data_IF_399887676105
#
_entry.id   IF_399887676105
#
_cell.length_a   1.000
_cell.length_b   1.000
_cell.length_c   1.000
_cell.angle_alpha   90.00
_cell.angle_beta   90.00
_cell.angle_gamma   90.00
#
_symmetry.space_group_name_H-M   'P 1'
#
loop_
_entity.id
_entity.type
_entity.pdbx_description
1 polymer ?
#
# COMPACT_ATOMS: atom_id res chain seq x y z
N UNK A 1 -6.86 -0.32 8.89
CA UNK A 1 -7.01 0.33 9.61
C UNK A 1 -8.03 1.46 9.41
N UNK A 2 -9.13 1.98 9.11
CA UNK A 2 -10.28 2.11 8.44
C UNK A 2 -10.01 4.07 9.13
N UNK A 3 -9.73 4.91 8.67
CA UNK A 3 -9.27 6.21 8.64
C UNK A 3 -10.84 6.72 8.57
N UNK A 4 -11.65 7.95 8.97
CA UNK A 4 -12.74 8.61 8.86
C UNK A 4 -12.27 9.66 8.46
N UNK A 5 -13.11 10.42 7.12
CA UNK A 5 -12.45 11.87 6.60
C UNK A 5 -14.09 12.21 6.63
N UNK A 6 -14.03 13.31 7.94
CA UNK A 6 -15.40 13.61 7.96
C UNK A 6 -16.60 15.46 7.32
N UNK A 7 -17.27 14.95 6.36
CA UNK A 7 -18.02 15.78 6.29
C UNK A 7 -19.29 15.57 5.52
N UNK A 8 -20.97 16.15 6.12
CA UNK A 8 -21.89 15.46 6.59
C UNK A 8 -22.82 15.21 5.11
N UNK A 9 -21.87 15.83 3.75
CA UNK A 9 -22.38 15.38 2.31
C UNK A 9 -21.97 14.92 1.96
N UNK A 10 -20.93 14.67 2.15
CA UNK A 10 -20.22 14.08 1.27
C UNK A 10 -19.48 12.55 1.70
N UNK A 11 -19.35 11.82 0.79
CA UNK A 11 -18.47 10.39 1.30
C UNK A 11 -17.04 10.29 0.57
N UNK A 12 -15.86 10.61 0.80
CA UNK A 12 -14.65 10.30 0.10
C UNK A 12 -14.00 9.01 0.70
N UNK A 13 -13.84 8.55 -0.08
CA UNK A 13 -12.99 7.07 -0.22
C UNK A 13 -11.40 7.54 -0.82
N UNK A 14 -10.75 6.09 0.01
CA UNK A 14 -9.30 5.51 -0.71
C UNK A 14 -9.32 4.10 -0.78
N UNK A 15 -9.03 3.67 -1.85
CA UNK A 15 -8.57 2.58 -1.87
C UNK A 15 -7.08 2.62 -2.52
N UNK A 16 -6.46 1.77 -1.79
CA UNK A 16 -5.09 1.26 -1.85
C UNK A 16 -4.69 -0.14 -1.87
N UNK A 17 -3.20 -0.56 -2.06
CA UNK A 17 -2.94 -2.02 -1.65
C UNK A 17 -2.93 -2.14 -0.30
N UNK A 18 -3.19 -1.16 0.59
CA UNK A 18 -3.16 -0.98 2.41
C UNK A 18 -4.17 -1.60 2.67
N UNK A 19 -5.56 -1.37 2.00
CA UNK A 19 -6.61 -1.36 2.17
C UNK A 19 -7.93 0.01 2.43
N UNK A 20 -8.62 0.17 2.44
CA UNK A 20 -9.98 0.78 2.28
C UNK A 20 -10.32 2.07 3.34
N UNK A 21 -9.92 3.43 3.17
CA UNK A 21 -10.25 4.74 4.05
C UNK A 21 -11.67 5.01 3.63
N UNK A 22 -12.74 5.14 4.16
CA UNK A 22 -13.92 5.56 3.99
C UNK A 22 -14.54 5.09 5.34
N UNK A 23 -16.05 6.01 4.92
CA UNK A 23 -16.65 6.22 6.04
C UNK A 23 -17.67 5.69 5.90
N UNK A 24 -18.27 5.05 4.75
CA UNK A 24 -19.11 3.95 4.19
C UNK A 24 -18.65 2.65 4.35
N UNK A 25 -19.60 1.16 4.23
CA UNK A 25 -19.14 0.43 4.50
C UNK A 25 -17.77 0.04 3.66
N UNK A 26 -16.82 -0.15 3.90
CA UNK A 26 -15.74 -1.06 3.32
C UNK A 26 -15.48 -1.98 2.62
N UNK A 27 -16.61 -2.63 2.86
CA UNK A 27 -16.83 -4.27 2.27
C UNK A 27 -17.24 -3.75 0.28
N UNK A 28 -18.17 -2.32 0.57
CA UNK A 28 -18.67 -2.38 -0.51
C UNK A 28 -18.06 -1.44 -1.37
N UNK A 29 -17.13 -0.64 -1.37
CA UNK A 29 -16.13 0.48 -1.81
C UNK A 29 -14.92 -0.64 -2.56
N UNK A 30 -14.75 -1.81 -1.79
CA UNK A 30 -13.53 -2.72 -1.87
C UNK A 30 -14.42 -3.64 -3.23
N UNK A 31 -15.05 -3.92 -3.34
CA UNK A 31 -15.93 -4.40 -4.28
C UNK A 31 -16.23 -3.91 -5.34
N UNK A 32 -16.57 -2.65 -4.98
CA UNK A 32 -16.85 -1.31 -6.51
C UNK A 32 -15.12 -1.14 -6.90
N UNK A 33 -14.07 -0.67 -5.95
CA UNK A 33 -12.78 -1.13 -6.92
C UNK A 33 -12.24 -1.96 -7.36
N UNK A 34 -12.08 -3.04 -6.86
CA UNK A 34 -11.96 -4.58 -7.37
C UNK A 34 -12.32 -4.50 -8.73
N UNK A 35 -13.62 -4.37 -9.37
CA UNK A 35 -14.61 -4.76 -10.53
C UNK A 35 -14.26 -3.85 -11.44
N UNK A 36 -14.06 -2.52 -10.82
CA UNK A 36 -13.83 -1.03 -11.78
C UNK A 36 -12.63 -1.51 -12.43
N UNK A 37 -11.24 -1.74 -11.51
CA UNK A 37 -10.01 -2.06 -12.04
C UNK A 37 -9.78 -3.31 -12.81
N UNK A 38 -10.80 -4.73 -12.78
CA UNK A 38 -10.79 -5.70 -13.76
C UNK A 38 -11.17 -5.36 -14.86
N UNK A 39 -12.50 -4.26 -14.52
CA UNK A 39 -13.35 -4.28 -15.76
C UNK A 39 -12.43 -3.23 -16.88
N UNK A 40 -11.49 -2.22 -16.25
CA UNK A 40 -10.84 -1.52 -17.18
C UNK A 40 -9.43 -2.34 -17.86
N UNK A 41 -8.93 -3.13 -16.87
CA UNK A 41 -8.28 -4.50 -17.54
C UNK A 41 -9.23 -5.14 -18.88
N UNK A 42 -9.94 -5.60 -18.34
CA UNK A 42 -10.81 -6.36 -19.41
C UNK A 42 -11.04 -5.88 -20.92
N UNK A 43 -10.99 -4.28 -20.31
CA UNK A 43 -11.72 -3.61 -21.59
C UNK A 43 -10.33 -3.04 -22.22
N UNK A 44 -8.91 -3.29 -21.96
CA UNK A 44 -7.68 -2.74 -22.30
C UNK A 44 -7.70 -1.29 -22.06
N UNK A 45 -7.88 -0.71 -21.52
CA UNK A 45 -8.16 0.77 -21.33
C UNK A 45 -7.03 1.18 -20.29
N UNK A 46 -5.82 1.08 -21.01
CA UNK A 46 -4.63 1.78 -19.83
C UNK A 46 -4.90 2.98 -19.65
N UNK A 47 -4.54 3.83 -18.65
CA UNK A 47 -4.54 4.98 -18.47
C UNK A 47 -5.96 6.08 -18.27
N UNK A 48 -7.01 5.13 -17.71
CA UNK A 48 -7.99 6.17 -17.07
C UNK A 48 -7.65 7.13 -16.01
N UNK A 49 -7.57 8.33 -16.31
CA UNK A 49 -6.88 9.00 -15.28
C UNK A 49 -8.29 9.87 -14.32
N UNK A 50 -9.38 9.37 -14.97
CA UNK A 50 -10.76 9.75 -14.07
C UNK A 50 -12.16 9.23 -14.79
N UNK A 51 -12.54 8.67 -13.79
CA UNK A 51 -13.57 7.97 -13.93
C UNK A 51 -15.00 8.90 -13.65
N UNK A 52 -15.90 9.19 -14.13
CA UNK A 52 -17.25 10.32 -13.33
C UNK A 52 -18.41 9.24 -13.61
N UNK A 53 -19.86 9.08 -12.41
CA UNK A 53 -21.06 8.05 -12.77
C UNK A 53 -21.89 9.29 -12.04
N UNK A 54 -22.22 9.99 -13.44
CA UNK A 54 -23.32 10.64 -12.94
C UNK A 54 -25.06 10.03 -12.64
N UNK A 55 -25.28 10.08 -12.02
CA UNK A 55 -27.30 9.56 -11.23
C UNK A 55 -27.32 10.45 -10.89
N UNK A 56 -28.81 10.31 -11.05
CA UNK A 56 -29.89 11.03 -10.66
C UNK A 56 -30.22 11.37 -9.01
N UNK A 57 -29.55 10.05 -8.46
CA UNK A 57 -29.96 10.66 -6.40
C UNK A 57 -28.12 10.52 -5.90
N UNK A 58 -27.48 9.74 -6.56
CA UNK A 58 -25.60 9.97 -6.38
C UNK A 58 -24.85 9.93 -7.19
N UNK A 59 -23.70 10.99 -7.44
CA UNK A 59 -22.79 10.94 -8.72
C UNK A 59 -21.32 10.26 -7.89
N UNK A 60 -20.28 9.93 -8.61
CA UNK A 60 -19.54 9.53 -8.11
C UNK A 60 -18.10 9.88 -9.16
N UNK A 61 -17.12 10.37 -8.57
CA UNK A 61 -15.96 10.92 -8.97
C UNK A 61 -14.90 10.21 -8.52
N UNK A 62 -14.08 9.03 -9.64
CA UNK A 62 -12.94 8.49 -9.04
C UNK A 62 -11.46 9.08 -9.94
N UNK A 63 -10.42 8.75 -9.48
CA UNK A 63 -9.55 8.98 -10.14
C UNK A 63 -8.54 7.66 -9.86
N UNK A 64 -8.28 6.93 -10.77
CA UNK A 64 -7.40 6.18 -10.88
C UNK A 64 -5.99 5.86 -10.83
N UNK A 65 -5.16 5.85 -10.47
CA UNK A 65 -3.63 5.28 -10.11
C UNK A 65 -3.29 4.02 -10.03
N UNK A 66 -2.18 3.80 -10.74
CA UNK A 66 -1.70 2.40 -10.90
C UNK A 66 -2.25 1.84 -9.34
N UNK A 67 -1.48 2.61 -8.62
CA UNK A 67 -1.95 1.27 -6.89
C UNK A 67 -2.87 2.39 -6.31
N UNK A 68 -3.60 3.13 -6.86
CA UNK A 68 -4.37 3.99 -5.73
C UNK A 68 -5.70 4.58 -6.68
N UNK A 69 -6.80 4.60 -5.88
CA UNK A 69 -8.25 4.84 -6.26
C UNK A 69 -8.92 5.69 -5.14
N UNK A 70 -8.66 7.51 -5.78
CA UNK A 70 -9.56 8.34 -4.81
C UNK A 70 -10.58 8.46 -5.25
N UNK A 71 -11.90 8.32 -4.77
CA UNK A 71 -13.23 8.67 -4.81
C UNK A 71 -13.86 9.70 -3.92
N UNK A 72 -15.10 9.79 -4.09
CA UNK A 72 -15.97 10.67 -4.08
C UNK A 72 -17.38 10.94 -4.00
N UNK A 73 -18.01 10.25 -3.35
CA UNK A 73 -19.88 10.08 -3.37
C UNK A 73 -20.17 11.47 -3.29
N UNK A 74 -20.99 11.85 -3.70
CA UNK A 74 -21.67 13.00 -4.25
C UNK A 74 -23.18 12.87 -4.28
N UNK A 75 -24.27 13.36 -3.51
CA UNK A 75 -25.40 13.57 -3.52
C UNK A 75 -25.78 14.94 -4.56
N UNK A 76 -24.85 15.58 -5.57
CA UNK A 76 -25.18 16.81 -6.01
C UNK A 76 -24.36 16.89 -7.27
N UNK A 77 -24.70 17.98 -7.90
CA UNK A 77 -24.33 18.06 -9.42
C UNK A 77 -22.81 18.09 -9.88
N UNK A 78 -22.40 17.65 -10.63
CA UNK A 78 -20.73 17.29 -11.02
C UNK A 78 -20.06 18.36 -11.32
N UNK A 79 -20.44 19.80 -11.38
CA UNK A 79 -19.37 20.57 -12.02
C UNK A 79 -18.73 20.90 -10.93
N UNK A 80 -18.68 20.72 -9.73
CA UNK A 80 -17.44 20.73 -8.07
C UNK A 80 -17.04 19.76 -8.24
N UNK A 81 -16.91 18.73 -8.93
CA UNK A 81 -16.16 17.00 -8.37
C UNK A 81 -14.78 17.33 -9.08
N UNK A 82 -14.28 18.19 -10.20
CA UNK A 82 -12.89 17.82 -10.55
C UNK A 82 -11.98 18.99 -9.33
N UNK A 83 -12.19 20.05 -9.16
CA UNK A 83 -12.28 21.20 -8.03
C UNK A 83 -11.91 20.13 -6.69
N UNK A 84 -12.40 19.30 -6.20
CA UNK A 84 -12.51 18.52 -4.90
C UNK A 84 -12.03 17.32 -4.79
N UNK A 85 -11.66 16.73 -5.86
CA UNK A 85 -10.48 15.88 -6.27
C UNK A 85 -9.24 16.16 -6.15
N UNK A 86 -8.82 17.51 -6.67
CA UNK A 86 -7.76 18.28 -6.86
C UNK A 86 -7.43 18.57 -5.13
N UNK A 87 -8.35 19.15 -4.16
CA UNK A 87 -8.61 19.44 -3.03
C UNK A 87 -8.19 17.88 -1.96
N UNK A 88 -8.37 17.09 -2.27
CA UNK A 88 -8.23 15.98 -1.97
C UNK A 88 -6.71 15.04 -2.32
N UNK A 89 -6.21 15.71 -3.03
CA UNK A 89 -5.19 15.34 -3.64
C UNK A 89 -4.01 16.27 -2.87
N UNK A 90 -4.35 17.36 -2.97
CA UNK A 90 -3.87 18.12 -2.35
C UNK A 90 -3.30 17.92 -0.66
N UNK A 91 -4.36 17.87 -0.25
CA UNK A 91 -4.67 17.06 1.36
C UNK A 91 -3.92 15.74 1.37
N UNK A 92 -3.99 15.01 0.43
CA UNK A 92 -2.96 13.90 0.64
C UNK A 92 -1.32 14.25 0.15
N UNK A 93 -0.79 15.20 -0.67
CA UNK A 93 0.35 15.62 -1.19
C UNK A 93 0.59 16.11 0.02
N UNK A 94 -0.01 17.37 1.09
CA UNK A 94 0.45 17.68 2.01
C UNK A 94 0.69 16.74 3.51
N UNK A 95 -0.19 15.68 3.49
CA UNK A 95 0.13 14.65 4.63
C UNK A 95 1.39 14.12 4.19
N UNK A 96 1.51 13.43 3.03
CA UNK A 96 2.78 12.93 2.81
C UNK A 96 4.43 13.44 3.05
N UNK A 97 3.93 14.61 2.97
CA UNK A 97 4.78 16.17 3.42
C UNK A 97 5.46 15.75 5.09
N UNK A 98 3.91 15.83 5.69
CA UNK A 98 4.17 15.71 7.17
C UNK A 98 4.08 14.05 8.22
N UNK A 99 3.90 13.07 6.99
CA UNK A 99 4.03 11.94 7.35
C UNK A 99 6.09 11.76 6.91
N UNK A 100 6.18 12.17 6.90
CA UNK A 100 8.08 12.05 6.38
C UNK A 100 8.66 13.15 7.53
N UNK A 101 7.78 13.40 8.40
CA UNK A 101 8.33 13.78 10.06
C UNK A 101 8.33 12.82 11.22
N UNK A 102 9.35 12.11 11.69
CA UNK A 102 9.70 10.76 12.21
C UNK A 102 8.98 9.01 11.41
N UNK A 103 9.77 8.87 10.18
CA UNK A 103 9.86 7.57 9.91
C UNK A 103 11.16 7.05 11.05
N UNK A 104 10.45 6.48 11.80
CA UNK A 104 11.52 5.43 12.89
C UNK A 104 12.82 5.03 12.56
N UNK A 105 14.24 5.26 12.75
CA UNK A 105 15.58 4.92 11.82
C UNK A 105 15.63 3.65 12.18
N UNK A 106 16.15 2.62 11.58
CA UNK A 106 16.33 0.99 12.51
C UNK A 106 18.01 1.16 11.57
N UNK A 107 18.24 0.43 12.51
CA UNK A 107 20.24 0.22 12.13
C UNK A 107 19.72 -1.52 12.12
N UNK A 108 20.44 -1.33 10.25
CA UNK A 108 20.13 -2.97 9.34
C UNK A 108 21.49 -3.45 10.13
N UNK A 109 22.26 -2.90 10.60
CA UNK A 109 23.83 -3.15 9.98
C UNK A 109 23.84 -4.03 11.50
N UNK A 110 23.22 -3.62 12.79
CA UNK A 110 22.82 -4.16 14.37
C UNK A 110 21.85 -5.13 14.11
N UNK A 111 20.86 -4.75 13.37
CA UNK A 111 19.74 -6.17 12.99
C UNK A 111 20.34 -7.15 12.50
N UNK A 112 21.42 -7.21 11.27
CA UNK A 112 21.78 -8.07 10.29
C UNK A 112 22.18 -9.64 10.74
N UNK A 113 22.68 -9.61 11.70
CA UNK A 113 22.91 -11.04 12.42
C UNK A 113 22.02 -11.84 12.75
N UNK A 114 20.68 -10.75 13.75
CA UNK A 114 19.22 -11.48 13.84
C UNK A 114 18.39 -11.62 12.94
N UNK A 115 18.53 -10.75 11.80
CA UNK A 115 17.73 -11.09 10.60
C UNK A 115 18.56 -12.44 9.76
N UNK A 116 19.73 -12.99 9.89
CA UNK A 116 20.79 -14.13 8.83
C UNK A 116 20.14 -15.31 9.58
N UNK A 117 20.41 -15.09 11.04
CA UNK A 117 19.78 -16.21 11.99
C UNK A 117 18.56 -16.30 12.03
N UNK A 118 17.82 -15.81 11.87
CA UNK A 118 15.94 -16.13 11.40
C UNK A 118 16.15 -17.02 9.45
N UNK A 119 16.66 -16.65 9.08
CA UNK A 119 16.54 -16.71 7.67
C UNK A 119 17.65 -17.76 7.23
N UNK A 120 18.86 -18.42 8.09
CA UNK A 120 18.94 -19.67 8.20
C UNK A 120 18.02 -20.78 8.64
N UNK A 121 17.71 -20.32 10.08
CA UNK A 121 16.47 -21.24 10.31
C UNK A 121 15.67 -21.92 9.30
N UNK A 122 15.42 -20.98 8.34
CA UNK A 122 14.37 -21.31 7.58
C UNK A 122 14.82 -21.94 5.86
N UNK A 123 15.97 -21.25 5.56
CA UNK A 123 16.71 -21.01 3.89
C UNK A 123 17.21 -21.88 4.31
N UNK A 124 18.32 -22.33 5.29
CA UNK A 124 19.38 -23.48 5.40
C UNK A 124 20.78 -22.50 4.86
N UNK A 125 21.63 -23.06 3.71
CA UNK A 125 22.62 -22.47 2.98
C UNK A 125 22.44 -21.40 1.98
N UNK A 126 20.84 -21.35 2.33
CA UNK A 126 20.54 -20.40 0.68
C UNK A 126 20.61 -18.71 1.42
N UNK A 127 20.39 -18.56 2.76
CA UNK A 127 19.63 -17.28 3.74
C UNK A 127 21.06 -16.52 3.19
N UNK A 128 22.51 -16.66 3.42
CA UNK A 128 23.49 -15.66 2.34
C UNK A 128 22.96 -14.89 1.36
N UNK A 129 22.46 -16.06 0.10
CA UNK A 129 22.38 -15.46 -0.50
C UNK A 129 21.05 -14.76 -1.19
N UNK A 130 19.78 -15.65 -0.29
CA UNK A 130 18.85 -14.60 -0.53
C UNK A 130 19.22 -13.07 -0.23
N UNK A 131 19.43 -13.03 1.02
CA UNK A 131 19.80 -12.10 1.77
C UNK A 131 20.85 -10.67 0.48
N UNK A 132 21.49 -10.91 0.45
CA UNK A 132 22.50 -10.29 -0.54
C UNK A 132 21.89 -10.11 -1.68
N UNK A 133 20.96 -10.84 -2.36
CA UNK A 133 19.99 -10.77 -3.47
C UNK A 133 18.83 -9.41 -3.27
N UNK A 134 18.20 -9.75 -2.30
CA UNK A 134 17.24 -8.70 -2.06
C UNK A 134 18.02 -6.99 -1.70
N UNK A 135 18.87 -7.27 -0.79
CA UNK A 135 20.11 -6.14 -0.69
C UNK A 135 19.92 -5.25 -2.06
N UNK A 136 20.39 -5.77 -3.15
CA UNK A 136 20.67 -5.83 -4.36
C UNK A 136 20.03 -5.18 -4.91
N UNK A 137 18.32 -6.07 -5.17
CA UNK A 137 17.76 -5.96 -5.83
C UNK A 137 16.74 -4.74 -5.17
N UNK A 138 16.49 -4.16 -4.21
CA UNK A 138 16.07 -3.01 -3.13
C UNK A 138 17.42 -1.86 -3.27
N UNK A 139 18.56 -1.84 -3.68
CA UNK A 139 19.98 -0.91 -3.61
C UNK A 139 19.47 -0.32 -2.21
N UNK A 140 19.91 -1.06 -1.03
CA UNK A 140 19.99 -1.25 0.03
C UNK A 140 21.31 -1.66 0.50
N UNK A 141 21.79 -0.53 1.65
CA UNK A 141 22.80 -0.72 2.26
C UNK A 141 23.09 -1.04 3.57
N UNK A 142 24.32 -1.67 4.02
CA UNK A 142 23.60 -2.32 6.03
C UNK A 142 24.36 -0.60 6.51
N UNK A 143 23.04 0.18 7.23
CA UNK A 143 23.16 1.07 7.83
C UNK A 143 21.70 1.40 8.40
N UNK A 144 21.54 2.97 8.58
CA UNK A 144 20.85 3.63 9.24
C UNK A 144 19.44 3.58 7.93
N UNK A 145 18.66 2.53 7.81
CA UNK A 145 17.28 2.92 7.21
C UNK A 145 16.24 2.87 7.96
N UNK A 146 15.46 3.65 7.21
CA UNK A 146 13.82 3.80 7.44
C UNK A 146 12.89 3.27 7.81
N UNK A 147 12.32 2.56 9.03
CA UNK A 147 11.45 1.60 9.16
C UNK A 147 10.72 1.31 7.68
N UNK A 148 10.10 2.16 6.72
CA UNK A 148 9.95 1.59 5.54
C UNK A 148 10.31 0.98 4.76
N UNK A 149 11.77 1.19 4.83
CA UNK A 149 13.08 0.63 3.70
C UNK A 149 12.92 -0.99 4.64
N UNK A 150 13.21 -0.58 5.93
CA UNK A 150 13.38 -2.21 6.17
C UNK A 150 12.38 -3.03 6.22
N UNK A 151 11.03 -2.72 6.50
CA UNK A 151 10.01 -3.41 6.07
C UNK A 151 9.92 -3.94 4.67
N UNK A 152 9.85 -3.32 4.02
CA UNK A 152 10.41 -3.31 1.98
C UNK A 152 10.88 -4.71 2.23
N UNK A 153 12.13 -4.68 2.61
CA UNK A 153 13.39 -5.50 2.66
C UNK A 153 13.21 -6.85 3.72
N UNK A 154 12.28 -6.89 4.80
CA UNK A 154 11.45 -7.91 5.18
C UNK A 154 10.65 -8.79 4.16
N UNK A 155 9.62 -7.88 3.56
CA UNK A 155 8.49 -8.18 2.93
C UNK A 155 8.84 -9.23 1.87
N UNK A 156 10.20 -8.38 0.68
CA UNK A 156 10.93 -8.96 -0.42
C UNK A 156 11.92 -10.64 -0.02
N UNK A 157 12.15 -10.55 1.28
CA UNK A 157 12.83 -11.79 1.80
C UNK A 157 11.67 -12.79 1.97
N UNK A 158 10.73 -12.50 2.57
CA UNK A 158 9.92 -13.26 2.49
C UNK A 158 9.16 -13.78 1.27
N UNK A 159 8.68 -12.66 0.16
CA UNK A 159 8.60 -13.43 -1.03
C UNK A 159 9.41 -14.02 -1.83
N UNK A 160 10.89 -13.92 -1.68
CA UNK A 160 11.95 -15.05 -2.15
C UNK A 160 11.26 -16.12 -1.04
N UNK A 161 11.63 -16.46 -0.63
CA UNK A 161 11.36 -17.80 0.46
C UNK A 161 10.41 -18.31 0.28
N UNK A 162 9.34 -17.50 0.23
CA UNK A 162 7.79 -18.44 -0.32
C UNK A 162 8.45 -19.42 -1.63
N UNK A 163 8.96 -19.29 -2.98
CA UNK A 163 9.64 -19.76 -3.98
C UNK A 163 10.29 -21.21 -3.34
N UNK A 164 10.47 -20.77 -2.31
CA UNK A 164 11.86 -21.88 -1.72
C UNK A 164 10.94 -22.80 -0.33
N UNK A 165 10.48 -22.39 0.07
CA UNK A 165 9.82 -23.21 1.42
C UNK A 165 8.23 -22.98 1.66
N UNK A 166 7.46 -22.69 0.44
CA UNK A 166 6.40 -22.20 0.59
C UNK A 166 5.43 -21.36 1.47
N UNK A 167 4.57 -20.82 1.13
CA UNK A 167 3.85 -20.14 1.43
C UNK A 167 3.38 -20.01 3.43
N UNK A 168 3.37 -20.84 4.19
CA UNK A 168 3.03 -20.72 5.61
C UNK A 168 4.45 -20.76 6.04
N UNK A 169 5.27 -21.45 5.68
CA UNK A 169 6.69 -21.23 6.14
C UNK A 169 7.26 -19.97 5.61
N UNK A 170 7.40 -19.50 4.89
CA UNK A 170 7.56 -17.50 4.43
C UNK A 170 6.66 -16.88 5.28
N UNK A 171 5.65 -16.70 5.77
CA UNK A 171 4.96 -16.49 6.24
C UNK A 171 5.23 -16.05 7.76
N UNK A 172 5.95 -17.62 8.40
CA UNK A 172 6.30 -17.39 9.94
C UNK A 172 7.56 -17.12 9.49
N UNK A 173 8.37 -17.13 8.74
CA UNK A 173 9.61 -16.56 8.91
C UNK A 173 9.38 -14.97 8.73
N UNK A 174 8.38 -14.24 7.95
CA UNK A 174 8.04 -13.14 7.54
C UNK A 174 7.74 -12.15 9.00
N UNK A 175 6.69 -13.07 9.64
CA UNK A 175 6.45 -12.66 11.10
C UNK A 175 7.22 -12.49 12.12
N UNK A 176 8.34 -13.28 11.98
CA UNK A 176 9.68 -13.35 13.07
C UNK A 176 10.52 -11.90 12.54
N UNK A 177 10.57 -12.07 11.38
CA UNK A 177 11.57 -10.72 10.82
C UNK A 177 11.29 -9.30 11.43
N UNK A 178 9.21 -9.49 11.12
CA UNK A 178 8.85 -8.25 11.84
C UNK A 178 8.83 -8.10 13.21
N UNK A 179 9.15 -9.11 14.06
CA UNK A 179 9.18 -9.12 15.31
C UNK A 179 10.67 -8.53 15.54
N UNK A 180 11.38 -8.17 14.67
CA UNK A 180 12.85 -7.32 15.18
C UNK A 180 12.84 -5.98 15.25
N UNK A 181 11.64 -5.23 14.52
CA UNK A 181 11.66 -3.74 14.15
C UNK A 181 10.28 -3.48 14.95
N UNK A 182 9.25 -3.93 15.03
CA UNK A 182 8.40 -3.81 16.66
C UNK A 182 8.58 -3.15 17.84
#
# INVERSE_FOLDING_TARGET
>A
MIKKFTTDVETPFIYDSSGIYTQEDPSKIDQIGTMLLQTLETLGIDGVDLLEVVGNKRSVAMRVKQDLIIGNLTTGRVDELASRLDELEATLKAEKVEEEVEEAIVNLKELSRKVNMILTEFLGDFAPRVYRNQLKKLKLEEGELPLKKMKDLIYALGDAANLMIGPTQSQEMTDRLLMLIK
#
